data_IF_903994388871
#
_entry.id   IF_903994388871
#
_cell.length_a   1.000
_cell.length_b   1.000
_cell.length_c   1.000
_cell.angle_alpha   90.00
_cell.angle_beta   90.00
_cell.angle_gamma   90.00
#
_symmetry.space_group_name_H-M   'P 1'
#
loop_
_entity.id
_entity.type
_entity.pdbx_description
1 polymer ?
#
# COMPACT_ATOMS: atom_id res chain seq x y z
N UNK A 1 -1.03 -26.70 -19.96
CA UNK A 1 -0.68 -26.40 -18.68
C UNK A 1 1.14 -25.80 -18.92
N UNK A 2 1.57 -25.44 -19.37
CA UNK A 2 2.90 -24.98 -18.88
C UNK A 2 2.90 -23.33 -19.10
N UNK A 3 2.87 -22.90 -17.57
CA UNK A 3 3.25 -21.90 -17.20
C UNK A 3 4.91 -21.65 -16.99
N UNK A 4 5.45 -21.27 -17.95
CA UNK A 4 7.30 -21.09 -17.92
C UNK A 4 7.52 -20.65 -16.29
N UNK A 5 8.59 -20.68 -15.97
CA UNK A 5 9.45 -20.34 -14.80
C UNK A 5 10.31 -19.42 -15.07
N UNK A 6 9.95 -18.11 -15.30
CA UNK A 6 10.98 -16.85 -15.90
C UNK A 6 11.63 -16.46 -14.25
N UNK A 7 12.65 -17.24 -14.08
CA UNK A 7 13.41 -16.56 -13.27
C UNK A 7 14.53 -15.25 -13.96
N UNK A 8 13.69 -14.18 -13.68
CA UNK A 8 14.13 -13.23 -14.33
C UNK A 8 14.84 -12.22 -12.97
N UNK A 9 16.47 -12.47 -13.07
CA UNK A 9 17.25 -11.36 -13.14
C UNK A 9 17.27 -10.42 -11.79
N UNK A 10 16.29 -10.98 -10.90
CA UNK A 10 16.18 -9.90 -9.56
C UNK A 10 15.73 -11.09 -8.31
N UNK A 11 16.92 -11.88 -8.19
CA UNK A 11 17.20 -12.57 -6.53
C UNK A 11 15.67 -12.77 -5.99
N UNK A 12 15.38 -13.62 -5.37
CA UNK A 12 14.51 -13.47 -4.20
C UNK A 12 14.52 -12.85 -3.12
N UNK A 13 15.42 -11.93 -2.84
CA UNK A 13 15.80 -11.45 -1.32
C UNK A 13 15.76 -9.71 -1.82
N UNK A 14 15.18 -8.97 -0.05
CA UNK A 14 15.01 -7.88 0.17
C UNK A 14 14.45 -6.84 -0.29
N UNK A 15 13.95 -6.25 -1.07
CA UNK A 15 13.41 -4.90 -1.49
C UNK A 15 11.94 -4.84 -1.04
N UNK A 16 11.72 -4.06 0.22
CA UNK A 16 10.55 -3.22 0.59
C UNK A 16 10.17 -2.44 -0.31
N UNK A 17 8.57 -2.28 -0.01
CA UNK A 17 7.82 -1.47 -1.00
C UNK A 17 8.34 -0.20 -1.51
N UNK A 18 8.96 0.15 0.39
CA UNK A 18 9.66 1.77 0.37
C UNK A 18 10.60 1.63 -0.59
N UNK A 19 11.27 1.12 -0.88
CA UNK A 19 12.96 0.64 -1.75
C UNK A 19 12.29 0.79 -3.09
N UNK A 20 11.51 -0.11 -3.62
CA UNK A 20 10.74 -0.17 -4.91
C UNK A 20 10.24 1.18 -5.32
N UNK A 21 9.44 1.97 -4.47
CA UNK A 21 8.98 3.34 -4.58
C UNK A 21 9.98 4.14 -5.28
N UNK A 22 10.91 3.97 -4.25
CA UNK A 22 12.18 5.15 -4.10
C UNK A 22 12.52 5.03 -5.46
N UNK A 23 13.29 3.38 -6.41
CA UNK A 23 14.04 3.01 -7.43
C UNK A 23 12.79 3.62 -8.69
N UNK A 24 11.78 3.38 -8.69
CA UNK A 24 10.82 3.99 -9.72
C UNK A 24 10.50 5.40 -9.23
N UNK A 25 10.98 6.48 -8.20
CA UNK A 25 10.90 7.69 -8.57
C UNK A 25 12.17 8.21 -9.03
N UNK A 26 13.02 7.31 -8.51
CA UNK A 26 14.66 7.65 -9.07
C UNK A 26 14.67 7.66 -10.55
N UNK A 27 14.13 6.31 -10.97
CA UNK A 27 14.45 5.84 -12.46
C UNK A 27 14.18 7.18 -13.42
N UNK A 28 12.63 7.46 -12.66
CA UNK A 28 11.62 8.50 -13.41
C UNK A 28 12.42 10.25 -13.16
N UNK A 29 13.03 10.33 -12.16
CA UNK A 29 13.86 10.97 -12.16
C UNK A 29 15.21 11.46 -13.11
N UNK A 30 16.42 10.25 -13.09
CA UNK A 30 16.81 10.09 -13.85
C UNK A 30 16.11 10.32 -15.39
N UNK A 31 15.15 9.34 -15.78
CA UNK A 31 14.72 9.77 -17.24
C UNK A 31 14.48 11.43 -17.96
N UNK A 32 13.91 12.18 -16.84
CA UNK A 32 13.75 13.72 -17.31
C UNK A 32 14.59 14.30 -17.13
N UNK A 33 15.93 14.33 -16.04
CA UNK A 33 17.24 14.67 -16.25
C UNK A 33 17.82 14.33 -17.37
N UNK A 34 18.22 12.76 -18.48
CA UNK A 34 18.17 12.84 -19.43
C UNK A 34 17.68 13.61 -20.38
N UNK A 35 16.61 13.28 -20.52
CA UNK A 35 15.54 14.07 -21.77
C UNK A 35 15.86 15.71 -21.75
N UNK A 36 15.81 16.21 -20.32
CA UNK A 36 16.15 17.73 -20.46
C UNK A 36 17.63 18.13 -20.95
N UNK A 37 18.61 16.81 -20.47
CA UNK A 37 19.84 17.38 -21.05
C UNK A 37 19.80 17.03 -22.46
N UNK A 38 19.21 16.01 -23.16
CA UNK A 38 19.30 15.21 -24.93
C UNK A 38 18.49 16.83 -24.91
N UNK A 39 17.32 17.38 -25.02
CA UNK A 39 16.94 18.35 -25.17
C UNK A 39 18.05 19.62 -26.01
N UNK A 40 18.52 20.02 -24.73
CA UNK A 40 19.74 21.11 -24.33
C UNK A 40 20.91 20.59 -25.40
N UNK A 41 21.27 19.41 -25.70
CA UNK A 41 22.82 19.88 -26.85
C UNK A 41 21.66 19.57 -27.89
N UNK A 42 20.36 19.27 -28.66
CA UNK A 42 19.83 19.41 -29.80
C UNK A 42 19.95 20.65 -29.98
N UNK A 43 19.79 21.78 -28.92
CA UNK A 43 19.73 23.21 -29.10
C UNK A 43 21.29 23.52 -29.37
N UNK A 44 22.21 23.06 -28.88
CA UNK A 44 23.47 23.23 -29.11
C UNK A 44 23.88 22.61 -30.71
N UNK A 45 23.24 21.68 -30.66
CA UNK A 45 23.92 21.15 -32.69
C UNK A 45 23.26 22.41 -33.15
N UNK A 46 21.64 22.69 -33.10
CA UNK A 46 21.65 23.65 -34.17
C UNK A 46 22.29 25.03 -34.24
N UNK A 47 22.63 25.80 -33.41
CA UNK A 47 23.96 26.77 -33.30
C UNK A 47 24.48 26.37 -33.17
N UNK A 48 25.56 25.59 -33.37
CA UNK A 48 26.62 25.19 -33.94
C UNK A 48 26.80 25.03 -35.77
N UNK A 49 25.61 24.67 -36.22
CA UNK A 49 25.28 24.69 -37.84
C UNK A 49 24.71 25.98 -38.07
N UNK A 50 24.09 27.19 -37.34
CA UNK A 50 23.80 28.43 -37.70
C UNK A 50 25.38 28.90 -37.69
N UNK A 51 26.52 28.39 -36.53
CA UNK A 51 27.38 29.33 -36.23
C UNK A 51 28.57 28.91 -37.58
N UNK A 52 28.73 27.75 -37.68
CA UNK A 52 29.02 27.40 -39.47
C UNK A 52 28.46 28.23 -40.41
N UNK A 53 27.81 27.98 -40.73
CA UNK A 53 27.23 28.60 -42.01
C UNK A 53 27.49 30.38 -41.75
N UNK A 54 27.36 31.00 -40.78
CA UNK A 54 27.50 32.44 -40.83
C UNK A 54 29.27 32.82 -40.89
N UNK A 55 30.13 31.94 -40.11
CA UNK A 55 31.44 31.82 -40.49
C UNK A 55 31.76 31.60 -41.87
N UNK A 56 31.53 30.50 -42.73
CA UNK A 56 31.30 30.23 -43.90
C UNK A 56 31.03 31.30 -44.97
N UNK A 57 30.13 31.64 -45.04
CA UNK A 57 29.42 32.97 -45.96
C UNK A 57 30.97 34.15 -45.85
N UNK A 58 31.21 34.83 -44.09
CA UNK A 58 32.15 35.70 -44.37
C UNK A 58 33.32 35.37 -44.80
N UNK A 59 34.31 33.72 -44.32
CA UNK A 59 35.32 33.39 -45.33
C UNK A 59 35.05 33.69 -46.61
N UNK A 60 33.66 33.36 -47.43
CA UNK A 60 33.46 33.17 -48.75
C UNK A 60 33.80 35.07 -49.82
N UNK A 61 32.92 35.51 -48.71
CA UNK A 61 33.02 37.12 -48.98
C UNK A 61 34.37 37.77 -48.62
N UNK A 62 35.07 37.39 -47.48
CA UNK A 62 36.35 38.24 -47.92
C UNK A 62 37.16 37.60 -48.59
N UNK A 63 37.31 36.15 -48.92
CA UNK A 63 37.87 35.35 -49.98
C UNK A 63 38.25 35.94 -51.19
N UNK A 64 36.42 36.11 -51.82
CA UNK A 64 35.82 36.73 -52.78
C UNK A 64 36.75 37.96 -53.27
N UNK A 65 37.03 38.60 -51.88
CA UNK A 65 37.10 40.05 -52.05
C UNK A 65 38.59 40.44 -52.27
N UNK A 66 39.34 39.24 -51.70
CA UNK A 66 40.74 39.51 -51.68
C UNK A 66 41.07 39.16 -52.92
N UNK A 67 40.52 38.30 -53.79
CA UNK A 67 40.84 37.79 -54.97
C UNK A 67 40.49 38.67 -56.31
N UNK A 68 39.54 39.58 -56.26
CA UNK A 68 39.11 41.03 -56.87
C UNK A 68 40.34 42.27 -56.82
N UNK A 69 41.01 42.32 -55.65
CA UNK A 69 42.34 43.37 -55.40
C UNK A 69 43.22 41.96 -56.03
N UNK A 70 43.60 41.12 -56.22
CA UNK A 70 44.81 40.55 -56.62
C UNK A 70 44.50 40.24 -58.11
N UNK A 71 43.53 39.94 -58.22
CA UNK A 71 43.68 40.15 -59.76
C UNK A 71 43.56 41.57 -60.85
N UNK A 72 43.63 42.69 -59.85
CA UNK A 72 43.17 44.28 -60.24
C UNK A 72 42.21 44.59 -60.68
N UNK A 73 41.21 43.75 -60.38
CA UNK A 73 39.75 43.47 -61.20
C UNK A 73 38.83 45.27 -60.99
N UNK A 74 38.09 45.32 -62.51
CA UNK A 74 37.60 46.61 -62.67
C UNK A 74 36.87 47.49 -61.14
N UNK A 75 36.83 46.28 -60.24
CA UNK A 75 36.27 47.31 -58.79
C UNK A 75 36.87 47.10 -58.05
N UNK A 76 38.45 46.77 -58.05
CA UNK A 76 39.25 46.38 -56.96
C UNK A 76 38.80 47.25 -55.94
N UNK A 77 39.65 49.03 -56.25
CA UNK A 77 39.27 49.95 -55.69
C UNK A 77 37.98 50.20 -54.42
N UNK A 78 37.08 49.29 -55.02
CA UNK A 78 35.53 49.13 -54.16
C UNK A 78 35.64 48.32 -52.56
N UNK A 79 36.96 47.42 -52.65
CA UNK A 79 37.34 46.85 -51.49
C UNK A 79 38.47 47.24 -50.24
N UNK A 80 37.49 47.97 -49.34
CA UNK A 80 38.19 48.56 -48.06
C UNK A 80 38.70 47.91 -47.16
N UNK A 81 39.30 48.03 -46.88
CA UNK A 81 40.64 47.79 -45.44
C UNK A 81 40.05 47.31 -44.02
N UNK A 82 38.93 48.92 -44.33
CA UNK A 82 37.93 48.76 -42.98
C UNK A 82 36.93 47.73 -43.31
N UNK A 83 36.23 47.46 -44.10
CA UNK A 83 35.68 46.72 -44.46
C UNK A 83 35.89 45.19 -44.57
N UNK A 84 37.15 44.45 -44.78
CA UNK A 84 37.80 43.27 -44.80
C UNK A 84 38.38 43.04 -43.07
N UNK A 85 38.70 44.26 -42.36
CA UNK A 85 39.05 44.07 -40.85
C UNK A 85 37.93 43.98 -40.11
N UNK A 86 36.65 44.73 -40.19
CA UNK A 86 35.48 44.44 -39.80
C UNK A 86 34.96 42.84 -40.12
N UNK A 87 34.95 42.46 -41.15
CA UNK A 87 34.12 41.02 -41.81
C UNK A 87 35.24 39.90 -40.92
N UNK A 88 36.93 40.36 -40.81
CA UNK A 88 37.59 39.60 -39.97
C UNK A 88 37.07 39.45 -38.28
N UNK A 89 36.94 40.90 -37.80
CA UNK A 89 36.19 40.82 -36.76
C UNK A 89 35.38 40.50 -36.28
N UNK A 90 34.25 40.22 -36.93
CA UNK A 90 32.98 39.46 -37.31
C UNK A 90 33.20 37.80 -37.21
N UNK A 91 33.94 37.11 -38.05
CA UNK A 91 34.10 35.79 -38.01
C UNK A 91 34.91 35.35 -36.72
N UNK A 92 36.04 35.97 -36.36
CA UNK A 92 36.59 35.46 -34.98
C UNK A 92 35.27 35.54 -33.87
N UNK A 93 34.40 36.97 -33.97
CA UNK A 93 33.14 36.43 -32.59
C UNK A 93 32.92 35.49 -32.72
N UNK A 94 32.16 34.58 -34.24
CA UNK A 94 31.56 33.60 -34.66
C UNK A 94 32.17 32.23 -34.22
N UNK A 95 33.68 32.44 -34.23
CA UNK A 95 34.43 31.69 -33.54
C UNK A 95 34.80 31.30 -32.03
N UNK A 96 34.27 32.25 -31.49
CA UNK A 96 34.58 32.86 -30.57
C UNK A 96 33.37 32.04 -29.58
N UNK A 97 32.89 32.31 -30.22
CA UNK A 97 31.27 32.01 -29.87
C UNK A 97 31.03 30.35 -30.14
N UNK A 98 31.76 30.15 -30.99
CA UNK A 98 31.58 28.17 -30.88
C UNK A 98 32.39 27.62 -30.07
N UNK A 99 33.41 28.26 -29.64
CA UNK A 99 34.74 27.76 -28.95
C UNK A 99 34.10 27.85 -27.01
N UNK A 100 33.15 28.96 -26.82
CA UNK A 100 31.87 28.81 -25.26
C UNK A 100 30.97 28.25 -25.44
N UNK A 101 30.38 27.55 -26.56
CA UNK A 101 28.98 27.28 -26.69
C UNK A 101 29.57 25.17 -25.94
N UNK A 102 30.55 24.85 -25.76
CA UNK A 102 30.89 23.69 -25.20
C UNK A 102 31.76 24.11 -23.88
N UNK A 103 30.88 23.44 -22.60
CA UNK A 103 31.60 23.46 -21.53
C UNK A 103 32.57 22.58 -21.14
N UNK A 104 33.43 22.40 -20.34
CA UNK A 104 34.63 21.57 -19.82
C UNK A 104 33.70 20.10 -19.73
N UNK A 105 32.90 19.58 -19.42
CA UNK A 105 32.51 18.28 -19.12
C UNK A 105 32.60 17.46 -20.57
N UNK A 106 31.29 18.55 -21.30
CA UNK A 106 31.27 18.11 -22.90
C UNK A 106 32.78 18.44 -23.57
N UNK A 107 33.50 19.09 -23.55
CA UNK A 107 34.54 18.87 -24.33
C UNK A 107 35.22 17.79 -23.96
N UNK A 108 35.66 17.83 -22.80
CA UNK A 108 36.01 15.75 -23.19
C UNK A 108 35.11 14.69 -22.98
N UNK A 109 34.31 15.06 -22.77
CA UNK A 109 32.96 13.67 -23.96
C UNK A 109 33.62 13.96 -25.16
N UNK A 110 33.22 14.84 -25.82
CA UNK A 110 33.60 15.72 -27.14
C UNK A 110 34.60 14.93 -27.41
N UNK A 111 36.13 15.08 -27.30
CA UNK A 111 37.26 14.01 -27.17
C UNK A 111 37.07 12.59 -27.39
N UNK A 112 36.80 12.08 -26.17
CA UNK A 112 36.24 10.84 -26.05
C UNK A 112 35.39 10.10 -27.27
N UNK A 113 34.70 10.61 -27.72
CA UNK A 113 33.49 10.41 -28.80
C UNK A 113 34.16 10.86 -29.91
N UNK A 114 35.92 11.28 -30.12
CA UNK A 114 36.72 11.32 -31.41
C UNK A 114 36.11 12.59 -32.16
N UNK A 115 35.39 13.67 -31.04
CA UNK A 115 35.00 15.14 -32.13
C UNK A 115 35.54 15.93 -31.29
N UNK A 116 37.06 15.48 -30.80
CA UNK A 116 38.54 16.78 -30.54
C UNK A 116 38.49 18.16 -31.61
N UNK A 117 38.17 17.37 -32.97
CA UNK A 117 38.43 18.51 -33.94
C UNK A 117 37.26 20.04 -33.78
N UNK A 118 36.51 19.66 -33.10
CA UNK A 118 35.11 20.54 -32.90
C UNK A 118 35.77 21.80 -31.80
N UNK A 119 36.55 21.54 -30.87
CA UNK A 119 36.96 22.15 -30.21
C UNK A 119 38.33 23.02 -30.69
N UNK A 120 39.10 22.37 -31.47
CA UNK A 120 40.55 22.81 -31.64
C UNK A 120 40.32 23.83 -33.04
N UNK A 121 39.56 23.36 -33.96
CA UNK A 121 39.52 24.13 -34.93
C UNK A 121 38.89 25.61 -34.97
N UNK A 122 37.87 26.09 -33.92
CA UNK A 122 37.36 27.07 -33.65
C UNK A 122 38.68 28.37 -33.26
N UNK A 123 39.43 27.60 -32.29
CA UNK A 123 40.86 28.02 -31.46
C UNK A 123 41.95 28.20 -32.33
N UNK A 124 41.60 27.52 -33.31
CA UNK A 124 43.34 27.38 -34.42
C UNK A 124 42.14 29.00 -35.61
N UNK A 125 41.27 29.26 -35.90
CA UNK A 125 40.76 29.95 -36.91
C UNK A 125 40.33 31.35 -35.83
N UNK A 126 40.41 31.21 -34.46
CA UNK A 126 40.82 32.75 -33.72
C UNK A 126 42.03 33.03 -34.13
N UNK A 127 43.23 32.13 -33.74
CA UNK A 127 44.32 32.63 -33.90
C UNK A 127 44.92 33.34 -35.55
N UNK A 128 44.26 32.40 -36.25
CA UNK A 128 44.99 32.52 -37.70
C UNK A 128 44.24 34.32 -38.24
N UNK A 129 42.72 34.13 -37.70
CA UNK A 129 42.08 35.88 -37.89
C UNK A 129 42.87 36.74 -36.87
N UNK A 130 43.40 36.66 -35.78
CA UNK A 130 44.14 37.24 -34.75
C UNK A 130 45.13 37.49 -35.98
N UNK A 131 46.56 36.56 -36.32
CA UNK A 131 47.37 36.91 -37.72
C UNK A 131 46.98 37.71 -38.09
N UNK A 132 45.95 37.62 -39.17
CA UNK A 132 45.38 38.69 -40.34
C UNK A 132 44.97 39.94 -39.57
N UNK A 133 44.36 40.08 -38.65
CA UNK A 133 44.15 41.76 -37.77
C UNK A 133 45.55 42.35 -37.51
N UNK A 134 46.56 41.26 -37.06
CA UNK A 134 47.94 42.04 -36.74
C UNK A 134 48.27 42.37 -38.00
N UNK A 135 48.30 41.84 -39.33
CA UNK A 135 48.90 42.35 -40.35
C UNK A 135 48.62 43.47 -41.12
N UNK A 136 47.15 43.56 -40.41
CA UNK A 136 46.35 44.81 -40.93
C UNK A 136 47.10 46.19 -40.29
N UNK A 137 46.88 45.60 -39.06
CA UNK A 137 47.15 46.76 -37.79
C UNK A 137 48.47 47.55 -37.97
N UNK A 138 49.40 46.30 -38.88
CA UNK A 138 50.93 46.40 -39.15
C UNK A 138 51.36 47.42 -40.10
N UNK A 139 50.00 47.52 -41.30
CA UNK A 139 50.46 48.06 -42.47
C UNK A 139 49.97 49.47 -42.33
N UNK A 140 51.21 50.13 -43.26
CA UNK A 140 51.04 51.79 -43.33
C UNK A 140 49.86 52.44 -43.92
N UNK A 141 49.33 51.73 -44.29
CA UNK A 141 47.60 51.95 -44.35
C UNK A 141 46.92 51.25 -43.93
N UNK A 142 46.44 52.28 -42.88
CA UNK A 142 45.00 51.43 -42.12
C UNK A 142 43.82 51.58 -42.94
N UNK A 143 43.23 52.37 -44.04
CA UNK A 143 41.88 53.02 -44.20
C UNK A 143 41.88 52.84 -45.92
N UNK A 144 40.58 52.90 -46.27
CA UNK A 144 40.43 52.94 -48.25
C UNK A 144 40.90 51.65 -48.32
N UNK A 145 40.81 51.62 -49.98
CA UNK A 145 41.17 50.91 -50.72
C UNK A 145 42.09 50.27 -50.66
N UNK A 146 42.04 48.59 -50.54
CA UNK A 146 43.20 48.10 -50.15
C UNK A 146 44.01 47.72 -51.29
N UNK A 147 45.36 47.79 -50.98
CA UNK A 147 47.04 47.63 -51.50
C UNK A 147 46.84 45.97 -51.89
N UNK A 148 47.58 45.64 -53.25
CA UNK A 148 47.70 44.33 -53.79
C UNK A 148 48.48 43.53 -52.70
N UNK A 149 49.60 44.05 -52.45
CA UNK A 149 50.44 43.75 -51.40
C UNK A 149 49.95 43.52 -49.84
N UNK A 150 48.77 44.14 -49.43
CA UNK A 150 48.60 43.70 -48.14
C UNK A 150 47.40 42.34 -48.49
N UNK A 151 46.80 42.33 -49.68
CA UNK A 151 45.82 41.40 -49.93
C UNK A 151 46.43 39.91 -49.86
N UNK A 152 47.99 40.16 -50.65
CA UNK A 152 48.59 38.73 -50.80
C UNK A 152 49.34 38.05 -49.55
N UNK A 153 49.92 39.50 -48.90
CA UNK A 153 49.92 38.75 -47.21
C UNK A 153 48.73 37.91 -46.28
N UNK A 154 47.30 38.47 -46.51
CA UNK A 154 46.33 38.02 -46.01
C UNK A 154 45.95 36.37 -46.66
N UNK A 155 46.33 36.21 -47.89
CA UNK A 155 45.94 34.96 -48.40
C UNK A 155 46.69 33.60 -47.61
N UNK A 156 47.69 33.40 -46.92
CA UNK A 156 47.60 32.37 -46.45
C UNK A 156 46.92 31.96 -44.65
N UNK A 157 46.69 33.54 -44.15
CA UNK A 157 45.91 33.44 -43.31
C UNK A 157 44.59 33.04 -43.52
N UNK A 158 43.98 33.80 -44.85
CA UNK A 158 42.45 33.24 -45.53
C UNK A 158 42.41 31.90 -45.70
N UNK A 159 43.77 31.45 -46.24
CA UNK A 159 43.38 30.05 -46.91
C UNK A 159 43.14 28.73 -46.12
N UNK A 160 44.04 29.35 -44.61
CA UNK A 160 43.78 28.26 -43.40
C UNK A 160 42.70 28.26 -42.59
N UNK A 161 42.13 30.18 -42.76
CA UNK A 161 40.73 29.85 -42.02
C UNK A 161 39.26 29.44 -43.33
N UNK A 162 39.87 29.17 -44.56
CA UNK A 162 38.94 28.17 -45.41
C UNK A 162 38.84 26.83 -45.02
N UNK A 163 40.38 26.61 -45.03
CA UNK A 163 40.73 25.14 -44.73
C UNK A 163 40.11 24.62 -43.40
N UNK A 164 39.82 25.33 -42.77
CA UNK A 164 39.64 25.18 -41.04
C UNK A 164 37.97 24.89 -41.13
N UNK A 165 37.27 26.12 -41.66
CA UNK A 165 36.03 25.82 -42.04
C UNK A 165 35.19 24.70 -42.87
N UNK A 166 36.01 24.51 -43.86
CA UNK A 166 35.33 23.22 -44.58
C UNK A 166 35.73 22.11 -43.63
N UNK A 167 36.59 22.15 -42.76
CA UNK A 167 37.08 20.59 -41.89
C UNK A 167 36.01 21.00 -40.62
N UNK A 168 35.28 21.85 -40.43
CA UNK A 168 34.38 22.02 -39.36
C UNK A 168 32.69 21.56 -39.98
N UNK A 169 32.77 22.03 -41.33
CA UNK A 169 31.10 21.57 -41.76
C UNK A 169 31.37 20.12 -41.39
N UNK A 170 31.88 19.10 -41.94
CA UNK A 170 31.41 17.78 -41.95
C UNK A 170 31.72 17.45 -40.12
N UNK A 171 32.34 17.93 -39.46
CA UNK A 171 32.20 17.49 -37.99
C UNK A 171 31.60 17.79 -37.33
N UNK A 172 30.34 19.11 -37.71
CA UNK A 172 29.27 19.31 -36.95
C UNK A 172 28.60 18.40 -37.43
N UNK A 173 27.95 18.22 -38.43
CA UNK A 173 27.11 17.69 -39.11
C UNK A 173 26.85 16.11 -38.20
N UNK A 174 28.14 15.19 -38.17
CA UNK A 174 28.27 14.09 -37.55
C UNK A 174 28.12 14.31 -36.25
N UNK A 175 28.65 15.18 -35.56
CA UNK A 175 28.17 15.51 -34.57
C UNK A 175 26.91 15.26 -33.97
N UNK A 176 26.10 16.13 -34.87
CA UNK A 176 24.75 16.79 -34.54
C UNK A 176 23.83 15.09 -35.06
N UNK A 177 24.40 14.12 -35.88
CA UNK A 177 23.62 12.75 -36.02
C UNK A 177 23.89 12.05 -34.96
N UNK A 178 24.86 11.97 -34.71
CA UNK A 178 25.71 11.21 -33.61
C UNK A 178 24.79 11.64 -31.84
N UNK A 179 24.69 12.86 -31.73
CA UNK A 179 24.26 13.21 -30.45
C UNK A 179 22.36 12.88 -30.62
N UNK A 180 21.76 13.53 -31.73
CA UNK A 180 20.41 12.57 -32.23
C UNK A 180 20.14 11.15 -31.90
N UNK A 181 20.80 10.43 -32.36
CA UNK A 181 20.50 9.15 -32.47
C UNK A 181 20.91 8.44 -30.76
N UNK A 182 21.95 8.90 -30.49
CA UNK A 182 22.18 8.76 -28.98
C UNK A 182 21.12 9.24 -28.14
N UNK A 183 20.79 10.46 -28.08
CA UNK A 183 19.35 10.84 -27.41
C UNK A 183 18.08 10.22 -27.32
N UNK A 184 17.86 9.95 -28.77
CA UNK A 184 16.92 8.82 -29.03
C UNK A 184 16.92 7.94 -28.51
N UNK A 185 18.03 6.96 -28.23
CA UNK A 185 18.33 5.80 -27.75
C UNK A 185 18.39 5.61 -26.56
N UNK A 186 18.80 6.74 -25.96
CA UNK A 186 18.77 6.54 -24.54
C UNK A 186 17.65 7.19 -24.31
N UNK A 187 17.04 8.33 -24.50
CA UNK A 187 15.32 8.12 -24.20
C UNK A 187 14.52 7.14 -24.64
N UNK A 188 14.67 6.17 -25.29
CA UNK A 188 13.93 5.01 -25.88
C UNK A 188 13.94 4.12 -25.25
N UNK A 189 15.40 3.44 -24.75
CA UNK A 189 15.95 2.89 -23.14
C UNK A 189 15.11 3.45 -21.88
N UNK A 190 15.30 4.56 -21.48
CA UNK A 190 14.94 5.26 -20.19
C UNK A 190 13.82 5.18 -20.60
N UNK A 191 12.64 5.02 -21.36
CA UNK A 191 11.18 5.06 -21.31
C UNK A 191 11.24 3.29 -21.09
N UNK A 192 11.14 2.78 -21.54
CA UNK A 192 11.47 1.04 -21.82
C UNK A 192 11.57 0.56 -20.30
N UNK A 193 12.57 1.08 -19.76
CA UNK A 193 12.45 0.99 -17.96
C UNK A 193 11.89 1.51 -17.11
N UNK A 194 11.57 2.73 -17.24
CA UNK A 194 10.15 3.39 -17.17
C UNK A 194 8.53 2.41 -17.02
N UNK A 195 8.22 1.94 -17.99
CA UNK A 195 7.29 1.30 -18.40
C UNK A 195 7.51 -0.13 -17.47
N UNK A 196 8.67 -0.63 -17.89
CA UNK A 196 9.40 -2.35 -16.56
C UNK A 196 8.87 -1.62 -15.28
N UNK A 197 9.60 -0.59 -15.18
CA UNK A 197 9.30 -0.56 -13.36
C UNK A 197 7.66 -0.02 -13.31
N UNK A 198 6.88 0.33 -13.63
CA UNK A 198 5.93 0.55 -13.57
C UNK A 198 4.81 -0.64 -13.54
N UNK A 199 5.21 -1.63 -14.33
CA UNK A 199 4.24 -3.01 -14.61
C UNK A 199 5.16 -3.43 -13.42
N UNK A 200 6.16 -3.58 -12.92
CA UNK A 200 6.69 -4.23 -12.15
C UNK A 200 5.88 -4.08 -11.01
N UNK A 201 5.78 -2.89 -10.61
CA UNK A 201 5.11 -2.29 -9.44
C UNK A 201 3.92 -2.49 -9.20
N UNK A 202 3.12 -2.31 -10.49
CA UNK A 202 1.60 -2.47 -10.44
C UNK A 202 1.41 -4.09 -10.20
N UNK A 203 1.99 -5.36 -10.46
CA UNK A 203 2.02 -6.87 -10.50
C UNK A 203 2.33 -7.26 -8.76
N UNK A 204 3.50 -6.10 -8.83
CA UNK A 204 4.18 -6.76 -7.04
C UNK A 204 3.54 -6.30 -6.32
N UNK A 205 2.80 -5.08 -6.54
CA UNK A 205 2.75 -4.60 -4.98
C UNK A 205 0.86 -4.23 -5.19
N UNK A 206 0.27 -3.70 -6.60
CA UNK A 206 -0.99 -3.32 -6.26
C UNK A 206 -1.66 -4.63 -6.31
N UNK A 207 -1.55 -5.75 -7.11
CA UNK A 207 -1.85 -7.35 -6.97
C UNK A 207 -1.96 -7.19 -5.60
N UNK A 208 -1.25 -7.76 -5.15
CA UNK A 208 -1.28 -8.13 -3.46
C UNK A 208 -1.97 -7.68 -2.81
N UNK A 209 -1.96 -6.38 -2.97
CA UNK A 209 -2.91 -5.53 -1.88
C UNK A 209 -4.47 -5.33 -2.29
N UNK A 210 -4.77 -5.62 -3.75
CA UNK A 210 -5.98 -5.73 -3.66
C UNK A 210 -6.73 -7.05 -3.16
N UNK A 211 -5.92 -8.05 -2.95
CA UNK A 211 -6.26 -9.66 -2.72
C UNK A 211 -6.26 -9.05 -1.16
N UNK A 212 -5.69 -8.29 -0.31
CA UNK A 212 -5.62 -8.05 0.99
C UNK A 212 -6.60 -7.68 1.24
N UNK A 213 -7.08 -6.32 0.42
CA UNK A 213 -8.62 -5.41 0.48
C UNK A 213 -9.66 -7.01 0.11
N UNK A 214 -9.73 -7.44 -0.26
CA UNK A 214 -10.74 -8.36 -0.63
C UNK A 214 -11.01 -9.68 0.21
N UNK A 215 -9.78 -10.16 1.05
CA UNK A 215 -10.28 -10.48 2.16
C UNK A 215 -10.48 -9.81 3.58
N UNK A 216 -10.15 -8.86 3.70
CA UNK A 216 -10.79 -7.72 5.06
C UNK A 216 -11.86 -7.79 4.88
N UNK A 217 -12.40 -7.23 3.41
CA UNK A 217 -14.19 -6.87 3.23
C UNK A 217 -15.06 -8.26 3.11
N UNK A 218 -14.35 -9.69 3.16
CA UNK A 218 -14.97 -10.85 3.61
C UNK A 218 -15.18 -11.09 5.09
N UNK A 219 -13.83 -10.89 5.74
CA UNK A 219 -13.46 -10.79 6.65
C UNK A 219 -15.27 -9.81 7.51
N UNK A 220 -14.97 -8.80 7.17
CA UNK A 220 -16.11 -7.97 8.00
C UNK A 220 -17.28 -8.14 7.11
N UNK A 221 -17.83 -9.08 6.31
CA UNK A 221 -19.23 -9.61 5.73
C UNK A 221 -19.33 -10.74 6.62
N UNK A 222 -18.41 -10.83 8.19
CA UNK A 222 -18.37 -12.19 8.73
C UNK A 222 -18.06 -13.87 8.11
N UNK A 223 -17.52 -13.67 6.43
CA UNK A 223 -17.07 -14.77 5.92
C UNK A 223 -15.69 -14.74 6.22
N UNK A 224 -15.94 -16.07 7.36
CA UNK A 224 -14.06 -16.47 7.66
C UNK A 224 -13.61 -18.13 6.96
N UNK A 225 -14.32 -18.31 5.89
CA UNK A 225 -14.17 -19.90 5.45
C UNK A 225 -12.56 -19.73 4.55
N UNK A 226 -12.31 -18.21 4.13
CA UNK A 226 -11.18 -17.88 3.12
C UNK A 226 -9.91 -18.25 3.42
N UNK A 227 -9.50 -19.04 2.75
CA UNK A 227 -7.88 -19.33 2.71
C UNK A 227 -6.92 -18.22 2.02
N UNK A 228 -6.41 -17.41 3.31
CA UNK A 228 -5.06 -16.88 2.87
C UNK A 228 -3.66 -16.84 1.88
N UNK A 229 -4.09 -17.11 0.61
CA UNK A 229 -2.47 -18.09 0.56
C UNK A 229 -1.42 -16.85 0.42
N UNK A 230 -0.51 -16.45 1.60
CA UNK A 230 0.79 -14.98 1.55
C UNK A 230 1.80 -16.00 1.09
N UNK A 231 2.24 -14.75 -0.38
CA UNK A 231 3.24 -14.92 -1.21
C UNK A 231 4.44 -13.97 -1.54
N UNK A 232 5.68 -14.27 -0.91
CA UNK A 232 6.63 -13.09 -0.51
C UNK A 232 6.87 -12.79 0.84
N UNK A 233 7.51 -11.78 0.86
CA UNK A 233 8.75 -11.68 2.53
C UNK A 233 8.69 -9.98 2.30
N UNK A 234 7.69 -9.09 1.43
CA UNK A 234 7.92 -7.64 1.90
C UNK A 234 6.49 -7.24 2.40
N UNK A 235 6.77 -6.04 3.20
CA UNK A 235 5.22 -5.26 3.60
C UNK A 235 4.16 -5.97 3.17
N UNK A 236 3.68 -6.42 2.05
CA UNK A 236 2.65 -6.64 1.56
C UNK A 236 1.94 -8.33 2.28
N UNK A 237 3.58 -8.86 1.81
CA UNK A 237 3.27 -10.15 2.89
C UNK A 237 3.30 -10.20 4.22
N UNK A 238 3.55 -9.25 5.20
CA UNK A 238 3.72 -9.02 6.43
C UNK A 238 2.08 -8.49 6.62
N UNK A 239 1.45 -7.94 5.92
CA UNK A 239 -0.05 -7.02 6.02
C UNK A 239 -1.27 -8.67 5.71
N UNK A 240 -0.76 -9.19 4.99
CA UNK A 240 -1.37 -10.04 4.33
C UNK A 240 -1.04 -11.77 5.67
N UNK A 241 0.08 -11.78 6.73
CA UNK A 241 -0.15 -12.49 7.23
C UNK A 241 -0.59 -11.93 8.81
N UNK A 242 -0.93 -10.62 8.47
CA UNK A 242 -1.70 -9.80 9.63
C UNK A 242 -3.27 -10.45 9.44
N UNK A 243 -3.68 -10.20 8.42
CA UNK A 243 -5.15 -10.29 8.39
C UNK A 243 -5.54 -11.70 7.99
N UNK A 244 -4.14 -12.77 7.82
CA UNK A 244 -4.46 -13.93 8.17
C UNK A 244 -4.73 -14.59 9.66
N UNK A 245 -3.93 -14.15 10.39
CA UNK A 245 -3.57 -15.03 11.83
C UNK A 245 -5.16 -13.67 12.80
N UNK A 246 -5.46 -12.63 12.11
CA UNK A 246 -6.79 -11.92 12.37
C UNK A 246 -7.67 -12.63 11.91
N UNK A 247 -8.08 -13.06 10.94
CA UNK A 247 -9.02 -14.21 10.65
C UNK A 247 -9.06 -15.84 11.17
N UNK A 248 -8.17 -16.00 11.62
CA UNK A 248 -7.77 -18.04 12.11
C UNK A 248 -8.20 -17.32 13.73
N UNK A 249 -8.09 -16.14 14.31
CA UNK A 249 -8.59 -15.96 15.56
C UNK A 249 -10.13 -15.41 15.89
N UNK A 250 -10.57 -15.30 14.73
CA UNK A 250 -12.15 -14.71 15.08
C UNK A 250 -12.66 -16.18 14.64
N UNK A 251 -12.03 -16.97 13.80
CA UNK A 251 -12.48 -18.21 13.71
C UNK A 251 -13.18 -19.00 14.38
N UNK A 252 -12.03 -18.65 15.65
CA UNK A 252 -11.75 -19.71 16.75
C UNK A 252 -13.11 -18.77 17.94
N UNK A 253 -12.40 -18.11 17.88
CA UNK A 253 -13.89 -17.22 18.74
C UNK A 253 -14.97 -17.21 18.55
N UNK A 254 -15.33 -17.43 17.16
CA UNK A 254 -16.86 -17.59 16.51
C UNK A 254 -17.13 -19.13 16.83
N UNK A 255 -16.06 -20.15 16.93
CA UNK A 255 -16.47 -21.26 17.07
C UNK A 255 -16.47 -21.98 18.50
N UNK A 256 -15.46 -21.17 19.47
CA UNK A 256 -16.12 -21.28 21.15
C UNK A 256 -17.17 -20.63 21.32
N UNK A 257 -17.54 -19.71 20.62
CA UNK A 257 -18.75 -19.30 20.75
C UNK A 257 -20.24 -20.07 20.49
N UNK A 258 -20.12 -20.46 19.62
CA UNK A 258 -21.10 -21.81 19.05
C UNK A 258 -20.93 -23.16 20.04
N UNK A 259 -19.96 -23.49 20.30
CA UNK A 259 -19.76 -24.53 21.50
C UNK A 259 -20.19 -24.13 22.90
N UNK A 260 -19.82 -22.58 23.35
CA UNK A 260 -21.02 -22.62 24.69
C UNK A 260 -22.14 -22.05 24.76
N UNK A 261 -22.59 -21.93 23.28
CA UNK A 261 -23.68 -22.14 22.91
C UNK A 261 -24.57 -22.84 23.03
N UNK A 262 -24.12 -24.06 22.48
CA UNK A 262 -24.55 -25.36 22.38
C UNK A 262 -25.03 -25.87 24.25
N UNK A 263 -23.70 -25.74 24.68
CA UNK A 263 -23.55 -26.50 26.18
C UNK A 263 -24.74 -25.63 26.89
N UNK A 264 -25.02 -24.66 26.85
CA UNK A 264 -25.68 -23.29 27.48
C UNK A 264 -27.38 -24.11 26.89
N UNK A 265 -27.72 -24.63 25.68
CA UNK A 265 -28.56 -25.28 25.25
C UNK A 265 -29.13 -26.52 25.70
N UNK A 266 -28.31 -27.07 26.42
CA UNK A 266 -28.21 -28.51 26.27
C UNK A 266 -28.48 -28.33 28.12
N UNK A 267 -27.59 -27.84 28.88
CA UNK A 267 -28.29 -26.91 29.90
C UNK A 267 -29.40 -26.90 30.42
N UNK A 268 -30.09 -25.79 29.38
CA UNK A 268 -31.63 -25.40 29.86
C UNK A 268 -32.18 -26.64 29.36
N UNK A 269 -32.22 -27.47 28.26
CA UNK A 269 -33.02 -28.82 28.46
C UNK A 269 -32.62 -29.74 29.43
N UNK A 270 -31.84 -30.04 30.00
CA UNK A 270 -31.25 -30.30 31.29
C UNK A 270 -32.52 -30.17 32.55
N UNK A 271 -32.39 -28.87 32.82
CA UNK A 271 -33.04 -27.79 33.57
C UNK A 271 -34.89 -27.92 33.39
N UNK A 272 -35.35 -28.07 32.29
CA UNK A 272 -36.78 -28.04 31.57
C UNK A 272 -36.87 -29.56 31.78
N UNK A 273 -36.28 -30.59 31.99
CA UNK A 273 -36.42 -31.54 31.94
C UNK A 273 -36.99 -32.20 33.89
N UNK A 274 -35.50 -31.55 34.51
CA UNK A 274 -35.57 -31.49 35.95
C UNK A 274 -36.71 -30.81 36.43
N UNK A 275 -37.41 -29.39 35.98
CA UNK A 275 -38.77 -28.60 36.22
C UNK A 275 -39.47 -29.91 36.06
N UNK A 276 -40.20 -30.47 34.93
CA UNK A 276 -41.07 -30.98 34.70
C UNK A 276 -41.27 -32.58 35.56
N UNK A 277 -40.01 -32.77 36.04
CA UNK A 277 -39.89 -34.09 36.54
C UNK A 277 -40.14 -33.68 38.58
N UNK A 278 -40.11 -32.53 38.69
CA UNK A 278 -40.20 -31.52 40.11
C UNK A 278 -41.70 -31.45 39.89
N UNK A 279 -41.96 -31.09 39.07
CA UNK A 279 -43.69 -30.61 38.97
C UNK A 279 -44.38 -32.18 39.38
N UNK A 280 -44.33 -33.45 38.59
CA UNK A 280 -44.68 -34.24 39.19
C UNK A 280 -45.17 -34.64 40.06
N UNK A 281 -43.61 -34.83 41.10
CA UNK A 281 -43.29 -35.26 41.96
C UNK A 281 -44.00 -34.17 43.38
N UNK A 282 -43.72 -33.24 42.91
CA UNK A 282 -45.02 -31.87 43.95
C UNK A 282 -46.48 -32.26 43.67
N UNK A 283 -47.14 -32.86 42.62
CA UNK A 283 -48.14 -33.51 42.10
C UNK A 283 -48.37 -34.48 42.98
N UNK A 284 -47.63 -35.65 43.28
CA UNK A 284 -47.78 -36.88 43.92
C UNK A 284 -47.78 -36.56 45.32
N UNK A 285 -46.59 -35.62 45.80
CA UNK A 285 -46.75 -35.43 47.27
C UNK A 285 -48.00 -34.56 47.68
N UNK A 286 -48.78 -33.67 46.44
CA UNK A 286 -49.83 -33.13 46.88
C UNK A 286 -51.04 -34.38 47.15
N UNK A 287 -51.09 -35.27 46.14
CA UNK A 287 -52.01 -36.53 46.63
C UNK A 287 -51.96 -37.22 47.84
N UNK A 288 -50.87 -37.75 48.37
CA UNK A 288 -50.35 -38.17 49.01
C UNK A 288 -50.52 -37.67 50.39
N UNK A 289 -50.65 -36.05 50.29
CA UNK A 289 -51.03 -34.87 51.50
C UNK A 289 -52.36 -35.04 51.14
N UNK A 290 -53.24 -34.80 50.73
CA UNK A 290 -54.49 -35.15 50.18
C UNK A 290 -55.10 -36.35 51.00
N UNK A 291 -54.77 -37.66 51.03
CA UNK A 291 -54.89 -39.05 51.08
C UNK A 291 -54.60 -38.69 53.12
N UNK A 292 -53.37 -38.42 52.92
CA UNK A 292 -53.45 -38.29 54.39
C UNK A 292 -54.35 -37.35 55.55
N UNK A 293 -54.71 -36.26 54.97
CA UNK A 293 -56.06 -35.63 55.52
C UNK A 293 -57.46 -36.37 55.23
N UNK A 294 -57.96 -37.03 54.47
CA UNK A 294 -58.58 -37.96 54.48
C UNK A 294 -58.60 -38.82 55.50
N UNK A 295 -57.39 -39.83 55.77
CA UNK A 295 -57.38 -40.36 56.68
C UNK A 295 -57.26 -39.65 57.99
N UNK A 296 -56.77 -38.48 58.06
CA UNK A 296 -57.05 -38.03 59.65
C UNK A 296 -58.59 -37.66 59.56
N UNK A 297 -59.25 -37.22 58.93
CA UNK A 297 -60.95 -36.81 59.19
C UNK A 297 -61.45 -38.95 59.22
N UNK A 298 -61.44 -39.57 58.76
CA UNK A 298 -61.60 -40.93 59.05
C UNK A 298 -60.88 -41.73 60.66
N UNK A 299 -59.74 -41.29 60.83
CA UNK A 299 -59.68 -41.25 61.92
C UNK A 299 -60.41 -40.19 63.34
N UNK A 300 -60.45 -39.00 63.11
CA UNK A 300 -61.01 -38.23 64.02
C UNK A 300 -62.69 -38.95 64.01
N UNK A 301 -63.20 -38.96 63.26
CA UNK A 301 -64.63 -39.63 62.78
C UNK A 301 -64.50 -40.76 64.05
N UNK A 302 -63.44 -41.94 64.09
CA UNK A 302 -63.07 -43.29 64.82
C UNK A 302 -63.29 -42.79 66.23
N UNK A 303 -62.37 -41.67 66.00
CA UNK A 303 -62.21 -41.42 67.71
C UNK A 303 -63.53 -40.26 68.39
N UNK A 304 -64.06 -39.93 68.16
CA UNK A 304 -65.47 -39.57 68.05
C UNK A 304 -66.34 -40.45 68.58
N UNK A 305 -66.54 -41.67 67.29
CA UNK A 305 -67.29 -43.35 68.15
C UNK A 305 -66.68 -43.52 69.57
N UNK A 306 -65.18 -43.60 68.97
CA UNK A 306 -64.30 -44.41 70.60
C UNK A 306 -65.67 -43.61 71.64
N UNK A 307 -65.32 -42.18 71.90
CA UNK A 307 -65.66 -41.49 72.69
C UNK A 307 -67.03 -41.36 73.26
N UNK A 308 -67.76 -41.91 71.88
CA UNK A 308 -69.44 -41.65 72.21
C UNK A 308 -69.78 -43.17 72.91
N UNK A 309 -68.86 -44.12 72.18
CA UNK A 309 -69.25 -45.55 72.48
C UNK A 309 -68.75 -45.20 74.38
N UNK A 310 -67.76 -45.04 74.90
CA UNK A 310 -67.19 -44.90 76.15
C UNK A 310 -68.24 -44.00 77.28
N UNK A 311 -68.49 -43.22 76.32
CA UNK A 311 -70.07 -42.22 77.15
C UNK A 311 -71.08 -42.90 77.60
N UNK A 312 -71.49 -44.02 76.74
CA UNK A 312 -72.55 -44.93 76.22
C UNK A 312 -72.49 -45.78 77.42
N UNK A 313 -71.26 -47.06 77.32
CA UNK A 313 -70.39 -47.53 78.43
C UNK A 313 -70.66 -47.13 79.64
N UNK A 314 -69.95 -45.63 79.97
CA UNK A 314 -70.10 -44.71 81.35
C UNK A 314 -71.08 -44.79 81.93
N UNK A 315 -72.58 -44.67 81.21
CA UNK A 315 -73.90 -44.21 81.25
C UNK A 315 -74.67 -45.87 81.68
N UNK A 316 -74.59 -46.97 80.76
CA UNK A 316 -74.61 -47.93 81.40
C UNK A 316 -74.44 -48.96 82.51
N UNK A 317 -72.72 -48.46 82.98
CA UNK A 317 -72.25 -48.85 83.99
C UNK A 317 -72.80 -48.05 85.51
N UNK A 318 -72.98 -46.70 85.30
CA UNK A 318 -73.84 -46.26 86.18
C UNK A 318 -75.45 -46.66 86.60
N UNK A 319 -75.74 -46.76 85.72
CA UNK A 319 -77.44 -47.64 85.37
C UNK A 319 -77.34 -48.76 86.07
N UNK A 320 -76.39 -50.00 85.96
CA UNK A 320 -76.17 -51.19 86.59
C UNK A 320 -75.29 -50.72 88.26
N UNK A 321 -74.82 -49.57 88.52
CA UNK A 321 -74.92 -49.54 90.21
C UNK A 321 -75.76 -48.93 90.35
N UNK A 322 -76.84 -47.92 89.84
CA UNK A 322 -77.93 -47.64 90.46
C UNK A 322 -78.41 -49.19 90.66
N UNK A 323 -79.09 -49.88 89.84
CA UNK A 323 -79.99 -51.12 90.01
C UNK A 323 -79.08 -51.98 91.35
N UNK A 324 -77.90 -51.75 91.14
CA UNK A 324 -77.55 -52.86 92.25
C UNK A 324 -77.52 -52.37 93.27
N UNK A 325 -77.30 -50.83 93.68
CA UNK A 325 -77.94 -50.01 94.49
C UNK A 325 -79.31 -50.15 95.63
N UNK A 326 -80.33 -49.98 94.57
CA UNK A 326 -81.38 -50.26 94.48
C UNK A 326 -82.13 -52.24 94.93
N UNK A 327 -81.07 -53.04 94.39
CA UNK A 327 -81.15 -54.26 94.59
C UNK A 327 -80.20 -54.56 96.40
N UNK A 328 -79.52 -53.71 96.66
CA UNK A 328 -78.75 -53.60 98.17
C UNK A 328 -79.50 -53.38 98.91
N UNK A 329 -80.47 -52.05 98.86
CA UNK A 329 -81.38 -51.22 99.61
C UNK A 329 -82.91 -52.68 99.79
N UNK A 330 -83.28 -53.24 98.71
CA UNK A 330 -84.25 -54.30 99.06
C UNK A 330 -83.80 -55.18 99.43
N UNK A 331 -82.69 -55.55 99.46
CA UNK A 331 -81.94 -56.76 100.53
C UNK A 331 -82.05 -56.22 101.99
N UNK A 332 -81.63 -54.83 102.49
CA UNK A 332 -81.34 -54.38 103.29
C UNK A 332 -82.97 -54.36 104.66
N UNK A 333 -83.75 -53.86 103.30
CA UNK A 333 -85.37 -53.95 103.90
C UNK A 333 -86.00 -54.99 104.20
N UNK A 334 -85.76 -56.04 103.22
CA UNK A 334 -85.69 -57.50 103.33
C UNK A 334 -85.42 -58.25 104.85
N UNK A 335 -84.18 -58.09 104.82
CA UNK A 335 -83.26 -58.29 106.34
C UNK A 335 -83.92 -57.45 107.90
N UNK A 336 -84.54 -56.13 107.09
CA UNK A 336 -85.15 -55.41 108.23
C UNK A 336 -86.30 -55.43 108.93
N UNK A 337 -87.04 -56.39 107.56
CA UNK A 337 -88.79 -56.70 107.76
C UNK A 337 -88.38 -58.55 108.33
N UNK A 338 -87.33 -59.42 107.85
CA UNK A 338 -87.32 -60.50 108.99
C UNK A 338 -86.84 -60.35 110.45
N UNK A 339 -86.32 -59.41 110.61
CA UNK A 339 -85.85 -58.73 111.97
C UNK A 339 -87.35 -58.51 112.67
N UNK A 340 -88.49 -58.15 112.33
CA UNK A 340 -89.38 -58.16 112.72
C UNK A 340 -90.60 -58.77 113.00
N UNK A 341 -90.07 -60.03 112.40
CA UNK A 341 -90.58 -61.55 112.08
C UNK A 341 -90.15 -62.94 113.22
N UNK A 342 -90.27 -62.88 114.46
CA UNK A 342 -89.68 -63.84 114.88
C UNK A 342 -90.76 -63.93 116.36
N UNK A 343 -91.78 -65.19 116.27
CA UNK A 343 -92.87 -65.21 117.41
C UNK A 343 -92.21 -65.96 118.57
N UNK A 344 -92.50 -65.88 120.00
CA UNK A 344 -92.32 -66.27 120.85
C UNK A 344 -93.36 -66.69 121.34
N UNK A 345 -93.48 -68.15 122.01
CA UNK A 345 -94.98 -68.80 122.28
C UNK A 345 -94.98 -68.52 123.84
N UNK A 346 -96.12 -68.56 124.51
CA UNK A 346 -96.60 -68.29 125.76
C UNK A 346 -95.82 -69.38 127.06
N UNK A 347 -95.64 -69.49 128.28
CA UNK A 347 -96.95 -69.37 129.27
C UNK A 347 -96.76 -68.76 130.59
N UNK A 348 -98.04 -68.56 130.97
CA UNK A 348 -98.85 -69.01 132.02
C UNK A 348 -100.43 -68.97 131.99
#
# INVERSE_FOLDING_TARGET
MLVGNTGGIFGEGRWSLKQRFSVAIGTAILVALVTMYGVRLMGKAATFHFLERNHMELALRIDAALNRVEQAARNAGDTHIDTISGQLGEARQLAVRADNEVFGFEQQLLRLLGFGPLIDLPQKDIADVDGMLAIISASPTRSGPMPVELAQQLRPGMDAMMENSMAFAPLTADAASFIKISVFAVSALCSLLLVATAFALRRRTLGPLAIAIEAAERVASGDLTGHMKVVGRDEAAALMNALHNMNESLSRLVNDARQDSGLIAESASTVRQQSEAGSDKVRYQSDAVAAISSTIEELATSIASVADRADEVRNLSDESLAVSRDGWRNMELRRRKHSCATPARFPH
#
